data_IF_236553365999
#
_entry.id   IF_236553365999
#
_cell.length_a   1.000
_cell.length_b   1.000
_cell.length_c   1.000
_cell.angle_alpha   90.00
_cell.angle_beta   90.00
_cell.angle_gamma   90.00
#
_symmetry.space_group_name_H-M   'P 1'
#
loop_
_entity.id
_entity.type
_entity.pdbx_description
1 polymer ?
#
# COMPACT_ATOMS: atom_id res chain seq x y z
N UNK A 1 0.87 4.66 14.43
CA UNK A 1 1.32 4.85 13.21
C UNK A 1 -0.09 4.14 12.83
N UNK A 2 -0.97 4.24 11.66
CA UNK A 2 -1.86 3.56 10.64
C UNK A 2 -1.39 3.62 9.44
N UNK A 3 -1.99 2.58 8.89
CA UNK A 3 -1.85 2.52 7.62
C UNK A 3 -2.99 1.69 6.46
N UNK A 4 -3.42 2.60 5.44
CA UNK A 4 -4.86 2.08 5.09
C UNK A 4 -4.54 1.82 3.60
N UNK A 5 -4.83 0.56 2.75
CA UNK A 5 -4.75 -0.09 1.94
C UNK A 5 -6.19 0.15 1.20
N UNK A 6 -6.38 0.89 0.01
CA UNK A 6 -7.39 0.50 -0.89
C UNK A 6 -7.04 -0.35 -2.22
N UNK A 7 -7.25 -0.89 -2.49
CA UNK A 7 -7.33 -1.59 -4.14
C UNK A 7 -8.37 -1.10 -4.91
N UNK A 8 -7.69 -0.97 -6.19
CA UNK A 8 -8.87 -0.18 -7.47
C UNK A 8 -8.38 -1.43 -8.53
N UNK A 9 -8.77 -2.32 -9.45
CA UNK A 9 -8.79 -2.61 -10.75
C UNK A 9 -9.70 -4.21 -10.59
N UNK A 10 -8.88 -5.02 -11.97
CA UNK A 10 -9.57 -6.18 -11.99
C UNK A 10 -11.21 -6.16 -12.22
N UNK A 11 -12.13 -7.54 -12.51
CA UNK A 11 -13.43 -7.69 -12.57
C UNK A 11 -13.99 -7.30 -11.46
N UNK A 12 -13.28 -7.00 -10.30
CA UNK A 12 -13.97 -6.56 -9.18
C UNK A 12 -13.84 -5.13 -8.92
N UNK A 13 -14.03 -4.51 -9.66
CA UNK A 13 -13.31 -3.03 -9.49
C UNK A 13 -14.56 -2.17 -8.86
N UNK A 14 -15.59 -2.59 -9.79
CA UNK A 14 -17.11 -1.98 -9.44
C UNK A 14 -17.70 -2.21 -7.58
N UNK A 15 -17.20 -3.47 -7.08
CA UNK A 15 -16.86 -3.43 -5.84
C UNK A 15 -16.08 -3.18 -5.02
N UNK A 16 -15.16 -3.59 -5.39
CA UNK A 16 -13.61 -2.84 -4.49
C UNK A 16 -13.74 -1.68 -4.24
N UNK A 17 -14.60 -0.47 -5.05
CA UNK A 17 -14.77 1.04 -4.96
C UNK A 17 -15.88 1.52 -3.85
N UNK A 18 -16.58 0.41 -3.55
CA UNK A 18 -17.59 0.66 -2.38
C UNK A 18 -17.07 -0.14 -1.36
N UNK A 19 -16.36 -0.77 -1.06
CA UNK A 19 -15.69 -1.14 -0.08
C UNK A 19 -14.85 -0.05 0.83
N UNK A 20 -14.65 -0.17 2.24
CA UNK A 20 -13.84 1.11 2.74
C UNK A 20 -12.46 0.31 2.91
N UNK A 21 -11.41 1.50 2.86
CA UNK A 21 -9.96 1.07 3.07
C UNK A 21 -9.74 0.03 3.86
N UNK A 22 -9.39 -1.04 3.87
CA UNK A 22 -8.34 -1.89 4.89
C UNK A 22 -7.75 -1.40 6.08
N UNK A 23 -7.98 -0.85 7.36
CA UNK A 23 -6.74 -0.83 8.07
C UNK A 23 -5.58 -0.96 9.00
N UNK A 24 -4.31 -1.18 8.98
CA UNK A 24 -3.61 -1.87 9.72
C UNK A 24 -3.55 -0.83 10.72
N UNK A 25 -3.67 -0.86 12.07
CA UNK A 25 -3.32 -0.15 12.97
C UNK A 25 -2.08 -0.77 14.28
N UNK A 26 -0.94 0.09 13.89
CA UNK A 26 0.46 -0.30 14.41
C UNK A 26 0.58 -0.49 15.71
N UNK A 27 -0.66 0.07 16.86
CA UNK A 27 -0.85 0.18 17.97
C UNK A 27 -1.10 -1.36 18.44
N UNK A 28 -1.73 -2.05 17.87
CA UNK A 28 -1.76 -3.20 17.72
C UNK A 28 -0.89 -4.70 16.82
N UNK A 29 -0.12 -4.40 16.91
CA UNK A 29 1.52 -5.03 16.49
C UNK A 29 2.50 -4.80 17.33
N UNK A 30 2.98 -5.80 17.57
CA UNK A 30 4.88 -6.20 18.38
C UNK A 30 5.23 -5.28 17.57
N UNK A 31 6.17 -4.80 18.58
CA UNK A 31 7.43 -3.77 18.82
C UNK A 31 8.18 -4.07 16.99
N UNK A 32 8.72 -5.47 16.97
CA UNK A 32 9.19 -5.87 15.84
C UNK A 32 8.83 -5.80 14.44
N UNK A 33 7.51 -5.94 14.64
CA UNK A 33 6.72 -5.52 13.29
C UNK A 33 6.56 -4.11 12.72
N UNK A 34 6.18 -3.24 13.91
CA UNK A 34 6.49 -2.24 13.62
C UNK A 34 7.63 -1.58 13.13
N UNK A 35 8.40 -1.83 13.48
CA UNK A 35 9.77 -1.34 13.59
C UNK A 35 10.05 -1.88 11.70
N UNK A 36 9.70 -2.98 11.47
CA UNK A 36 10.15 -3.60 9.88
C UNK A 36 8.81 -2.53 8.98
N UNK A 37 7.84 -2.32 9.33
CA UNK A 37 6.87 -1.90 8.66
C UNK A 37 7.38 -0.28 8.31
N UNK A 38 7.92 0.30 9.28
CA UNK A 38 8.19 1.75 9.18
C UNK A 38 9.56 1.64 8.42
N UNK A 39 10.51 0.59 8.43
CA UNK A 39 11.58 0.16 7.49
C UNK A 39 10.82 0.03 6.14
N UNK A 40 9.68 -0.62 5.82
CA UNK A 40 9.50 -0.71 4.74
C UNK A 40 8.57 0.86 3.81
N UNK A 41 7.65 1.42 4.71
CA UNK A 41 7.85 2.47 4.85
C UNK A 41 8.38 3.30 3.50
N UNK A 42 9.48 4.13 4.66
CA UNK A 42 10.65 4.86 4.50
C UNK A 42 11.50 3.98 3.21
N UNK A 43 11.11 3.10 2.88
CA UNK A 43 11.91 2.44 1.51
C UNK A 43 11.50 2.55 0.46
N UNK A 44 9.67 2.47 0.31
CA UNK A 44 9.00 2.42 -0.29
C UNK A 44 8.83 4.45 -0.51
N UNK A 45 9.02 4.89 0.41
CA UNK A 45 9.25 6.56 0.31
C UNK A 45 9.84 7.27 -0.25
N UNK A 46 11.30 6.40 -0.51
CA UNK A 46 12.27 6.82 -1.32
C UNK A 46 12.79 6.32 -2.33
N UNK A 47 11.85 5.36 -2.98
CA UNK A 47 11.69 4.81 -4.15
C UNK A 47 10.17 5.06 -4.70
N UNK A 48 10.13 5.95 -4.87
CA UNK A 48 8.24 6.31 -5.39
C UNK A 48 8.18 4.88 -6.77
N UNK A 49 8.69 4.88 -7.39
CA UNK A 49 8.85 3.84 -8.22
C UNK A 49 8.77 4.66 -9.40
N UNK A 50 9.96 4.54 -10.90
CA UNK A 50 9.60 5.46 -11.84
C UNK A 50 8.67 5.89 -12.36
N UNK A 51 8.34 6.90 -12.61
CA UNK A 51 6.90 7.22 -13.13
C UNK A 51 6.92 6.99 -14.93
N UNK A 52 6.50 5.80 -15.33
CA UNK A 52 5.81 5.38 -16.81
C UNK A 52 4.60 5.11 -16.33
N UNK A 53 3.25 5.94 -16.75
CA UNK A 53 2.13 5.10 -16.66
C UNK A 53 2.37 4.37 -17.83
N UNK A 54 2.60 2.77 -17.92
CA UNK A 54 2.08 2.30 -19.14
C UNK A 54 0.31 2.30 -18.66
N UNK A 55 0.24 2.37 -20.12
CA UNK A 55 -1.73 2.33 -20.18
C UNK A 55 -2.38 1.51 -19.52
N UNK A 56 -3.27 1.53 -18.62
CA UNK A 56 -3.77 0.79 -17.62
C UNK A 56 -3.99 -0.33 -18.22
N UNK A 57 -3.51 -1.67 -18.34
CA UNK A 57 -4.14 -2.69 -19.12
C UNK A 57 -5.41 -2.74 -18.52
N UNK A 58 -6.14 -3.01 -19.36
CA UNK A 58 -7.79 -3.58 -18.64
C UNK A 58 -8.02 -4.60 -17.33
N UNK A 59 -7.19 -5.16 -16.92
CA UNK A 59 -7.11 -6.30 -15.92
C UNK A 59 -6.03 -5.68 -14.61
N UNK A 60 -5.40 -4.40 -14.93
CA UNK A 60 -3.93 -4.20 -14.06
C UNK A 60 -4.55 -3.66 -12.78
N UNK A 61 -4.27 -4.07 -11.48
CA UNK A 61 -4.95 -3.91 -10.24
C UNK A 61 -3.78 -2.28 -9.56
N UNK A 62 -4.37 -1.73 -9.14
CA UNK A 62 -3.82 -0.06 -8.39
C UNK A 62 -4.43 -0.60 -6.93
N UNK A 63 -2.89 0.06 -6.49
CA UNK A 63 -3.08 -0.22 -4.74
C UNK A 63 -2.45 1.09 -4.53
N UNK A 64 -3.37 1.76 -3.58
CA UNK A 64 -3.14 2.99 -2.59
C UNK A 64 -2.64 2.64 -1.34
N UNK A 65 -1.11 2.92 -0.51
CA UNK A 65 -1.41 2.57 0.68
C UNK A 65 -0.92 4.11 1.22
N UNK A 66 -2.37 4.07 2.14
CA UNK A 66 -2.10 5.57 2.91
C UNK A 66 -0.90 5.27 4.29
N UNK A 67 0.16 6.21 4.36
CA UNK A 67 0.42 6.07 5.98
C UNK A 67 0.20 7.42 6.32
N UNK A 68 -0.18 7.27 7.97
CA UNK A 68 -0.40 7.93 8.92
C UNK A 68 -0.01 7.92 10.13
N UNK A 69 1.11 9.04 10.37
CA UNK A 69 2.24 8.47 11.26
C UNK A 69 2.59 9.96 12.25
N UNK A 70 1.07 10.42 12.69
CA UNK A 70 0.61 11.87 13.63
C UNK A 70 0.96 12.75 12.23
N UNK A 71 1.88 13.74 12.47
CA UNK A 71 1.85 15.11 12.25
C UNK A 71 2.47 14.72 10.26
N UNK A 72 3.03 13.50 10.79
CA UNK A 72 3.54 13.63 9.20
C UNK A 72 2.00 12.12 8.49
N UNK A 73 1.89 12.34 7.40
CA UNK A 73 0.74 11.66 6.52
C UNK A 73 1.11 11.47 4.98
N UNK A 74 1.60 10.12 4.25
CA UNK A 74 2.30 10.03 3.21
C UNK A 74 0.98 9.38 2.17
N UNK A 75 0.47 9.63 0.86
CA UNK A 75 -0.02 8.61 0.13
C UNK A 75 1.19 7.58 -0.84
N UNK A 76 1.24 6.86 -0.87
CA UNK A 76 1.55 5.51 -1.93
C UNK A 76 1.23 5.05 -2.45
N UNK A 77 1.05 5.12 -4.20
CA UNK A 77 0.00 4.59 -5.25
C UNK A 77 1.20 3.81 -5.77
N UNK A 78 0.71 2.55 -6.61
CA UNK A 78 1.69 1.68 -7.39
C UNK A 78 0.49 0.96 -8.22
N UNK A 79 0.44 0.04 -8.82
CA UNK A 79 0.38 -0.77 -9.71
C UNK A 79 0.61 -2.15 -9.91
N UNK A 80 0.12 -3.21 -9.75
CA UNK A 80 0.90 -4.18 -9.81
C UNK A 80 1.90 -5.27 -11.07
N UNK A 81 1.68 -4.01 -12.20
CA UNK A 81 2.41 -4.24 -13.21
C UNK A 81 3.61 -3.15 -13.24
N UNK A 82 3.65 -2.27 -12.72
CA UNK A 82 4.99 -1.04 -12.55
C UNK A 82 5.73 -0.50 -10.94
N UNK A 83 4.72 -1.71 -10.08
CA UNK A 83 5.43 -1.28 -8.74
C UNK A 83 6.70 -1.46 -8.39
N UNK A 84 7.59 -0.75 -7.26
CA UNK A 84 9.11 -1.20 -7.37
C UNK A 84 8.94 -1.77 -6.60
N UNK A 85 9.96 -2.96 -6.18
CA UNK A 85 10.43 -4.04 -5.12
C UNK A 85 10.15 -3.64 -3.66
N UNK A 86 10.32 -2.28 -3.32
CA UNK A 86 10.23 -1.55 -1.97
C UNK A 86 8.28 -1.26 -1.67
N UNK A 87 8.07 -1.00 -2.92
CA UNK A 87 6.40 -0.96 -2.45
C UNK A 87 5.85 -2.09 -2.67
N UNK A 88 6.34 -3.65 -3.25
CA UNK A 88 5.80 -4.27 -3.47
C UNK A 88 5.90 -5.61 -1.94
N UNK A 89 6.87 -5.39 -1.41
CA UNK A 89 6.97 -6.09 -0.39
C UNK A 89 6.75 -5.14 1.00
N UNK A 90 6.32 -3.41 0.94
CA UNK A 90 5.11 -2.79 1.80
C UNK A 90 3.92 -3.39 1.45
N UNK A 91 3.32 -3.29 0.49
CA UNK A 91 2.10 -4.23 -0.11
C UNK A 91 1.59 -5.58 0.99
N UNK A 92 2.74 -6.35 0.81
CA UNK A 92 2.72 -7.87 1.19
C UNK A 92 2.48 -7.92 2.81
N UNK A 93 3.58 -7.06 3.19
CA UNK A 93 4.07 -6.70 5.17
C UNK A 93 2.03 -6.58 5.65
N UNK A 94 1.24 -5.27 5.20
CA UNK A 94 0.52 -4.83 4.97
C UNK A 94 -0.62 -5.85 4.75
N UNK A 95 -0.48 -6.89 3.63
CA UNK A 95 -2.03 -7.84 3.51
C UNK A 95 -1.75 -8.40 4.45
N UNK A 96 -0.14 -9.06 4.81
CA UNK A 96 -0.32 -10.48 5.47
C UNK A 96 -1.06 -9.76 7.04
N UNK A 97 -1.18 -9.10 7.77
CA UNK A 97 -1.47 -8.22 8.98
C UNK A 97 -3.05 -8.06 8.78
N UNK A 98 -3.47 -7.42 7.93
CA UNK A 98 -5.11 -7.64 7.59
C UNK A 98 -6.29 -8.92 7.38
N UNK A 99 -4.97 -10.04 7.44
CA UNK A 99 -5.88 -11.36 6.97
C UNK A 99 -5.61 -12.46 8.46
#
# INVERSE_FOLDING_TARGET
MRLSLATRGGMAAPIARRLPPQVLDTDRLPDDAVRELRRLVAAASADPGGAHPAPPARDAMTYTITVDDGPRSATLVSSDTSMSPAFAALLDHVQRHLG
#
